data_IF_579660853898
#
_entry.id   IF_579660853898
#
_cell.length_a   1.000
_cell.length_b   1.000
_cell.length_c   1.000
_cell.angle_alpha   90.00
_cell.angle_beta   90.00
_cell.angle_gamma   90.00
#
_symmetry.space_group_name_H-M   'P 1'
#
loop_
_entity.id
_entity.type
_entity.pdbx_description
1 polymer ?
#
# COMPACT_ATOMS: atom_id res chain seq x y z
N UNK A 1 16.99 -7.77 36.63
CA UNK A 1 16.53 -6.65 36.29
C UNK A 1 16.76 -6.60 35.08
N UNK A 2 17.78 -7.16 34.24
CA UNK A 2 18.17 -7.06 33.05
C UNK A 2 17.32 -8.29 32.20
N UNK A 3 17.27 -9.41 32.83
CA UNK A 3 16.01 -10.63 32.24
C UNK A 3 14.79 -10.30 32.06
N UNK A 4 14.44 -9.76 32.85
CA UNK A 4 13.37 -9.18 33.33
C UNK A 4 12.86 -8.23 32.03
N UNK A 5 13.41 -7.26 31.61
CA UNK A 5 14.03 -6.34 30.93
C UNK A 5 13.95 -7.14 29.35
N UNK A 6 14.45 -7.71 29.09
CA UNK A 6 14.95 -8.30 28.08
C UNK A 6 13.60 -9.69 27.76
N UNK A 7 13.09 -10.14 28.71
CA UNK A 7 11.81 -11.16 28.39
C UNK A 7 10.54 -10.24 28.13
N UNK A 8 10.41 -8.97 28.93
CA UNK A 8 9.22 -8.11 28.47
C UNK A 8 9.12 -7.42 26.95
N UNK A 9 10.73 -6.98 26.58
CA UNK A 9 10.85 -6.58 25.07
C UNK A 9 10.63 -8.12 24.09
N UNK A 10 11.13 -8.82 24.38
CA UNK A 10 10.74 -10.34 23.48
C UNK A 10 9.12 -10.74 23.84
N UNK A 11 8.55 -10.49 24.84
CA UNK A 11 6.92 -10.40 24.89
C UNK A 11 6.18 -9.32 24.40
N UNK A 12 7.13 -8.78 24.30
CA UNK A 12 6.23 -7.06 23.42
C UNK A 12 6.56 -7.86 21.82
N UNK A 13 7.40 -8.00 21.32
CA UNK A 13 7.73 -8.44 19.69
C UNK A 13 6.94 -9.23 19.84
N UNK A 14 6.85 -10.66 20.74
CA UNK A 14 6.20 -11.57 20.16
C UNK A 14 4.81 -11.18 20.24
N UNK A 15 3.84 -9.99 21.45
CA UNK A 15 2.71 -9.71 20.91
C UNK A 15 2.57 -8.85 19.83
N UNK A 16 3.58 -8.22 19.49
CA UNK A 16 3.61 -7.08 18.22
C UNK A 16 3.28 -8.03 16.73
N UNK A 17 4.39 -8.80 16.76
CA UNK A 17 4.32 -10.17 15.61
C UNK A 17 2.71 -10.75 15.28
N UNK A 18 2.25 -10.97 16.61
CA UNK A 18 0.89 -11.97 16.42
C UNK A 18 -0.29 -10.78 16.20
N UNK A 19 0.40 -9.20 16.84
CA UNK A 19 -1.39 -8.45 16.54
C UNK A 19 -1.28 -8.11 15.26
N UNK A 20 -2.48 -8.74 14.78
CA UNK A 20 -3.39 -8.23 13.44
C UNK A 20 -4.08 -6.87 13.75
N UNK A 21 -3.61 -6.01 12.53
CA UNK A 21 -4.05 -4.74 12.35
C UNK A 21 -5.37 -4.93 12.15
N UNK A 22 -6.48 -4.48 12.92
CA UNK A 22 -8.07 -4.65 12.68
C UNK A 22 -8.12 -3.75 11.40
N UNK A 23 -8.97 -4.86 10.67
CA UNK A 23 -9.24 -3.89 8.86
C UNK A 23 -10.62 -4.23 8.77
N UNK A 24 -11.03 -2.76 9.01
CA UNK A 24 -12.88 -2.82 8.59
C UNK A 24 -13.28 -3.32 7.28
N UNK A 25 -12.17 -3.91 6.48
CA UNK A 25 -12.87 -4.54 5.28
C UNK A 25 -12.56 -6.46 5.75
N UNK A 26 -13.62 -7.35 4.73
CA UNK A 26 -13.06 -8.54 5.02
C UNK A 26 -11.29 -8.90 4.11
N UNK A 27 -10.74 -9.77 4.49
CA UNK A 27 -10.08 -10.17 4.05
C UNK A 27 -9.20 -10.39 2.61
N UNK A 28 -9.06 -9.49 2.17
CA UNK A 28 -8.71 -8.85 0.96
C UNK A 28 -7.49 -8.82 0.73
N UNK A 29 -6.52 -8.98 -0.44
CA UNK A 29 -5.36 -9.16 -0.48
C UNK A 29 -5.09 -7.77 -0.45
N UNK A 30 -3.66 -7.42 0.12
CA UNK A 30 -3.10 -6.03 0.33
C UNK A 30 -2.42 -5.60 -0.75
N UNK A 31 -1.87 -5.97 -1.92
CA UNK A 31 -1.32 -5.64 -2.59
C UNK A 31 -0.97 -6.75 -3.89
N UNK A 32 -0.66 -6.30 -4.82
CA UNK A 32 -0.83 -6.88 -6.33
C UNK A 32 0.00 -7.52 -6.45
N UNK A 33 0.33 -8.20 -7.41
CA UNK A 33 1.81 -9.05 -7.99
C UNK A 33 1.64 -8.79 -9.16
N UNK A 34 2.76 -9.25 -9.91
CA UNK A 34 3.19 -9.37 -11.57
C UNK A 34 3.15 -10.85 -11.37
N UNK A 35 2.68 -11.23 -12.81
CA UNK A 35 3.18 -13.02 -12.99
C UNK A 35 4.22 -13.36 -12.43
N UNK A 36 5.16 -12.98 -12.31
CA UNK A 36 6.39 -13.45 -11.73
C UNK A 36 6.44 -13.31 -10.30
N UNK A 37 5.61 -13.10 -9.47
CA UNK A 37 5.13 -12.99 -8.41
C UNK A 37 5.56 -12.37 -7.32
N UNK A 38 6.54 -11.08 -8.23
CA UNK A 38 7.15 -9.80 -7.40
C UNK A 38 5.91 -8.89 -6.83
N UNK A 39 5.98 -8.42 -6.22
CA UNK A 39 4.86 -7.00 -5.14
C UNK A 39 4.90 -6.21 -6.41
N UNK A 40 3.47 -5.47 -6.85
CA UNK A 40 3.23 -4.40 -7.24
C UNK A 40 2.28 -3.40 -6.46
N UNK A 41 1.51 -2.58 -6.97
CA UNK A 41 0.84 -1.56 -6.29
C UNK A 41 0.05 -2.24 -5.15
N UNK A 42 -0.04 -1.46 -4.14
CA UNK A 42 -0.91 -1.52 -3.08
C UNK A 42 -2.53 -1.55 -3.62
N UNK A 43 -3.39 -2.27 -2.97
CA UNK A 43 -4.95 -2.49 -3.12
C UNK A 43 -5.19 -1.08 -2.20
N UNK A 44 -5.97 0.03 -2.57
CA UNK A 44 -6.92 1.33 -2.25
C UNK A 44 -7.95 1.76 -2.34
N UNK A 45 -8.78 0.77 -3.16
CA UNK A 45 -9.64 1.30 -3.86
C UNK A 45 -10.64 0.21 -3.50
N UNK A 46 -12.10 -0.06 -3.56
CA UNK A 46 -13.00 -0.44 -3.35
C UNK A 46 -14.26 -0.22 -3.99
N UNK A 47 -14.89 -1.19 -4.91
CA UNK A 47 -16.55 -0.85 -5.81
C UNK A 47 -17.22 -1.68 -4.97
N UNK A 48 -18.54 -0.77 -4.91
CA UNK A 48 -20.00 -2.02 -4.66
C UNK A 48 -20.65 -1.39 -5.64
N UNK A 49 -20.90 -2.61 -6.82
CA UNK A 49 -21.56 -2.16 -8.27
C UNK A 49 -21.63 -3.31 -8.87
N UNK A 50 -22.21 -3.18 -10.03
CA UNK A 50 -22.00 -3.85 -11.74
C UNK A 50 -21.06 -3.59 -12.38
N UNK A 51 -20.20 -3.77 -13.21
CA UNK A 51 -19.17 -3.61 -13.97
C UNK A 51 -19.47 -2.43 -14.94
N UNK A 52 -20.87 -2.18 -15.27
CA UNK A 52 -21.13 -1.30 -16.16
C UNK A 52 -21.32 -0.02 -15.35
N UNK A 53 -21.29 0.01 -14.12
CA UNK A 53 -21.89 1.20 -13.20
C UNK A 53 -20.37 1.70 -13.22
N UNK A 54 -19.46 0.96 -13.08
CA UNK A 54 -17.67 1.59 -12.60
C UNK A 54 -17.14 1.08 -14.57
N UNK A 55 -17.39 1.13 -15.14
CA UNK A 55 -17.24 1.11 -16.80
C UNK A 55 -17.62 2.83 -16.95
N UNK A 56 -19.00 2.92 -17.15
CA UNK A 56 -20.13 4.35 -17.25
C UNK A 56 -19.23 5.33 -16.29
N UNK A 57 -19.18 4.91 -14.95
CA UNK A 57 -18.25 6.27 -14.31
C UNK A 57 -17.28 6.52 -14.89
N UNK A 58 -16.15 5.79 -15.05
CA UNK A 58 -14.74 6.01 -15.63
C UNK A 58 -14.82 6.82 -16.77
N UNK A 59 -15.79 6.30 -17.89
CA UNK A 59 -15.45 6.79 -19.14
C UNK A 59 -16.12 8.15 -18.67
N UNK A 60 -17.67 8.38 -18.02
CA UNK A 60 -17.98 9.85 -17.81
C UNK A 60 -16.55 10.73 -16.78
N UNK A 61 -15.87 10.30 -16.31
CA UNK A 61 -14.90 11.44 -15.41
C UNK A 61 -13.63 10.76 -16.56
N UNK A 62 -13.99 10.89 -17.47
CA UNK A 62 -13.10 11.26 -19.41
C UNK A 62 -11.67 10.20 -18.75
N UNK A 63 -11.67 9.10 -17.92
CA UNK A 63 -10.87 7.85 -18.36
C UNK A 63 -10.80 7.00 -18.86
N UNK A 64 -10.10 6.35 -19.51
CA UNK A 64 -9.70 6.08 -20.28
C UNK A 64 -9.32 4.03 -20.68
N UNK A 65 -10.00 3.50 -21.39
CA UNK A 65 -9.42 1.93 -21.51
C UNK A 65 -8.02 2.00 -22.05
N UNK A 66 -7.26 1.42 -21.70
CA UNK A 66 -5.86 1.21 -22.36
C UNK A 66 -5.68 0.43 -23.70
N UNK A 67 -4.99 0.56 -24.28
CA UNK A 67 -4.40 -0.16 -25.21
C UNK A 67 -4.03 -2.24 -24.87
N UNK A 68 -4.47 -2.44 -25.72
CA UNK A 68 -4.05 -4.00 -25.12
C UNK A 68 -2.34 -4.20 -25.11
N UNK A 69 -1.72 -4.96 -24.41
CA UNK A 69 -0.10 -4.81 -24.51
C UNK A 69 0.01 -6.06 -25.47
N UNK A 70 1.00 -5.87 -26.56
CA UNK A 70 1.76 -6.02 -27.82
C UNK A 70 2.73 -5.30 -28.09
N UNK A 71 3.67 -6.37 -29.23
CA UNK A 71 5.05 -5.92 -29.38
C UNK A 71 4.60 -4.24 -30.48
N UNK A 72 3.69 -4.31 -30.76
CA UNK A 72 3.46 -2.43 -31.73
C UNK A 72 3.42 -1.60 -30.43
N UNK A 73 2.61 -1.86 -29.56
CA UNK A 73 2.14 -0.96 -28.29
C UNK A 73 2.87 -0.44 -27.68
N UNK A 74 3.91 -1.71 -27.13
CA UNK A 74 4.97 -1.64 -26.49
C UNK A 74 6.13 -0.59 -27.19
N UNK A 75 6.45 -0.71 -28.20
CA UNK A 75 7.33 -0.02 -29.70
C UNK A 75 6.80 1.63 -29.13
N UNK A 76 5.44 1.87 -29.59
CA UNK A 76 4.76 3.14 -29.58
C UNK A 76 5.02 3.55 -28.18
N UNK A 77 5.04 3.21 -27.07
CA UNK A 77 5.29 3.98 -25.94
C UNK A 77 6.64 3.75 -26.06
N UNK A 78 7.63 3.19 -26.12
CA UNK A 78 9.28 3.69 -26.08
C UNK A 78 9.49 4.54 -26.89
N UNK A 79 8.40 4.72 -27.72
CA UNK A 79 9.30 5.35 -29.17
C UNK A 79 8.60 7.20 -28.66
N UNK A 80 6.89 6.92 -27.77
CA UNK A 80 6.20 8.36 -26.91
C UNK A 80 6.80 8.73 -26.08
N UNK A 81 8.05 7.93 -25.25
CA UNK A 81 8.41 8.07 -24.15
C UNK A 81 9.61 9.02 -24.34
N UNK A 82 10.10 8.83 -25.51
CA UNK A 82 11.54 9.61 -26.03
C UNK A 82 11.29 10.73 -26.27
N UNK A 83 10.39 10.65 -27.11
CA UNK A 83 9.86 12.06 -27.59
C UNK A 83 8.91 13.18 -26.94
N UNK A 84 8.20 12.31 -25.56
CA UNK A 84 7.79 13.06 -24.91
C UNK A 84 6.71 13.00 -25.42
N UNK A 85 5.84 12.67 -25.73
CA UNK A 85 4.50 12.73 -26.51
C UNK A 85 3.77 12.05 -26.01
N UNK A 86 2.11 12.76 -26.13
CA UNK A 86 0.91 12.15 -25.19
C UNK A 86 0.99 10.57 -26.31
N UNK A 87 0.37 9.24 -25.62
CA UNK A 87 -0.11 8.29 -25.98
C UNK A 87 -1.40 8.06 -25.05
N UNK A 88 -2.66 8.70 -24.89
CA UNK A 88 -3.49 8.42 -24.00
C UNK A 88 -4.55 7.28 -23.91
N UNK A 89 -3.95 6.17 -24.86
CA UNK A 89 -4.79 5.00 -24.69
C UNK A 89 -3.56 4.06 -24.43
N UNK A 90 -2.47 4.00 -23.69
CA UNK A 90 -0.90 3.70 -23.88
C UNK A 90 -1.45 2.36 -22.79
N UNK A 91 -0.86 1.26 -22.92
CA UNK A 91 -0.79 0.16 -22.55
C UNK A 91 -0.93 -0.19 -20.86
N UNK A 92 -1.21 -0.23 -19.89
CA UNK A 92 -1.32 -0.39 -18.13
C UNK A 92 -0.63 -2.06 -18.55
N UNK A 93 0.54 -2.31 -17.32
CA UNK A 93 1.03 -3.37 -17.38
C UNK A 93 0.15 -4.26 -16.30
N UNK A 94 0.49 -5.66 -16.80
CA UNK A 94 -0.48 -6.58 -16.34
C UNK A 94 -0.11 -6.89 -14.45
N UNK A 95 -0.60 -6.82 -13.75
CA UNK A 95 -0.97 -7.31 -12.26
C UNK A 95 -2.25 -8.59 -12.12
N UNK A 96 -1.55 -9.13 -10.75
CA UNK A 96 -2.31 -10.34 -10.41
C UNK A 96 -3.09 -10.06 -8.97
N UNK A 97 -4.26 -10.30 -8.72
CA UNK A 97 -5.03 -10.60 -7.39
C UNK A 97 -6.10 -11.68 -7.63
N UNK A 98 -6.25 -12.56 -6.81
CA UNK A 98 -6.53 -13.58 -6.60
C UNK A 98 -6.35 -14.64 -7.95
N UNK A 99 -5.15 -14.33 -8.25
CA UNK A 99 -4.38 -15.75 -9.22
C UNK A 99 -4.75 -15.63 -10.50
N UNK A 100 -5.27 -14.32 -11.21
CA UNK A 100 -5.50 -13.75 -12.16
C UNK A 100 -4.90 -12.28 -12.25
N UNK A 101 -5.00 -11.83 -13.80
CA UNK A 101 -4.86 -10.18 -14.19
C UNK A 101 -6.17 -9.50 -14.46
N UNK A 102 -6.47 -8.29 -13.32
CA UNK A 102 -7.13 -7.54 -13.38
C UNK A 102 -8.31 -7.91 -15.10
N UNK A 103 -9.69 -7.81 -14.26
CA UNK A 103 -10.79 -7.61 -14.94
C UNK A 103 -11.07 -6.46 -16.04
N UNK A 104 -10.60 -5.25 -14.66
CA UNK A 104 -10.88 -3.85 -15.81
C UNK A 104 -9.78 -2.90 -15.26
N UNK A 105 -8.76 -2.13 -16.54
CA UNK A 105 -8.10 -1.38 -16.16
C UNK A 105 -8.60 0.21 -16.57
N UNK A 106 -8.29 1.71 -16.22
CA UNK A 106 -8.26 2.42 -16.64
C UNK A 106 -7.31 3.36 -16.58
N UNK A 107 -7.26 4.28 -17.36
CA UNK A 107 -6.01 5.82 -17.63
C UNK A 107 -6.18 7.08 -17.69
N UNK A 108 -5.82 7.45 -16.68
CA UNK A 108 -6.33 9.20 -17.06
C UNK A 108 -5.26 9.61 -17.63
N UNK A 109 -4.87 10.15 -18.57
CA UNK A 109 -3.86 10.55 -20.15
C UNK A 109 -3.55 11.89 -19.27
N UNK A 110 -2.15 12.41 -19.19
CA UNK A 110 -1.38 13.39 -19.38
C UNK A 110 -1.20 13.93 -21.10
N UNK A 111 -0.34 14.88 -20.89
CA UNK A 111 0.11 15.70 -22.00
C UNK A 111 1.50 14.49 -22.54
N UNK A 112 2.51 14.00 -21.13
CA UNK A 112 3.51 13.05 -21.75
C UNK A 112 2.99 11.63 -20.89
N UNK A 113 2.98 10.90 -21.89
CA UNK A 113 2.97 9.42 -21.67
C UNK A 113 3.69 8.76 -20.66
N UNK A 114 4.37 9.61 -20.00
CA UNK A 114 5.57 8.96 -18.37
C UNK A 114 4.30 9.50 -17.46
N UNK A 115 4.04 10.22 -17.47
CA UNK A 115 2.83 10.74 -16.59
C UNK A 115 1.28 10.68 -16.70
N UNK A 116 0.64 9.41 -16.00
CA UNK A 116 -0.41 9.10 -15.88
C UNK A 116 -0.83 8.71 -14.70
N UNK A 117 -2.30 9.02 -14.14
CA UNK A 117 -3.20 8.41 -13.48
C UNK A 117 -3.42 7.00 -13.74
N UNK A 118 -3.59 5.84 -13.17
CA UNK A 118 -3.76 4.53 -13.57
C UNK A 118 -4.54 3.63 -12.72
N UNK A 119 -5.62 2.77 -12.40
CA UNK A 119 -6.06 1.95 -11.94
C UNK A 119 -6.46 0.56 -12.30
N UNK A 120 -6.24 -0.42 -11.29
CA UNK A 120 -6.61 -1.89 -11.67
C UNK A 120 -8.02 -2.14 -10.87
N UNK A 121 -8.71 -2.97 -11.88
CA UNK A 121 -9.67 -3.45 -10.53
C UNK A 121 -10.02 -4.80 -10.95
N UNK A 122 -10.19 -6.04 -10.07
CA UNK A 122 -10.94 -6.76 -9.70
C UNK A 122 -11.91 -7.38 -8.90
N UNK A 123 -13.02 -8.14 -9.86
CA UNK A 123 -13.95 -8.36 -8.99
C UNK A 123 -13.45 -9.63 -7.80
N UNK A 124 -14.50 -9.37 -7.25
CA UNK A 124 -14.11 -10.46 -5.83
C UNK A 124 -15.36 -11.55 -5.41
N UNK A 125 -15.32 -12.45 -4.65
CA UNK A 125 -15.97 -12.88 -4.43
C UNK A 125 -17.16 -12.43 -4.18
N UNK A 126 -17.21 -11.87 -3.29
CA UNK A 126 -17.98 -10.75 -1.93
C UNK A 126 -18.73 -10.16 -2.54
N UNK A 127 -20.16 -10.46 -2.44
CA UNK A 127 -21.68 -10.21 -2.49
C UNK A 127 -22.34 -8.86 -1.35
N UNK A 128 -22.44 -7.44 -1.42
CA UNK A 128 -23.28 -7.00 -0.90
C UNK A 128 -24.40 -6.64 -0.85
N UNK A 129 -26.09 -7.23 -0.51
CA UNK A 129 -26.95 -7.09 -0.77
C UNK A 129 -27.28 -7.43 -2.89
N UNK A 130 -26.73 -8.54 -2.98
CA UNK A 130 -26.86 -9.45 -4.69
C UNK A 130 -25.66 -8.51 -4.97
N UNK A 131 -24.84 -6.89 -4.74
CA UNK A 131 -24.49 -6.23 -5.40
C UNK A 131 -22.92 -7.11 -5.17
N UNK A 132 -22.35 -6.92 -6.67
CA UNK A 132 -20.95 -7.32 -6.73
C UNK A 132 -19.88 -6.31 -6.07
N UNK A 133 -18.79 -6.87 -5.84
CA UNK A 133 -17.66 -6.00 -4.79
C UNK A 133 -16.57 -5.81 -5.67
N UNK A 134 -15.67 -5.47 -5.91
CA UNK A 134 -14.21 -5.40 -6.57
C UNK A 134 -13.25 -4.80 -5.57
N UNK A 135 -12.34 -5.09 -5.58
CA UNK A 135 -11.33 -3.97 -5.21
C UNK A 135 -10.00 -3.59 -6.30
N UNK A 136 -9.96 -2.51 -5.82
CA UNK A 136 -8.87 -1.50 -6.81
C UNK A 136 -7.37 -1.82 -6.47
N UNK A 137 -6.48 -1.15 -7.11
CA UNK A 137 -5.20 -0.32 -7.41
C UNK A 137 -5.04 0.77 -8.29
N UNK A 138 -5.04 1.66 -7.32
CA UNK A 138 -4.71 3.24 -7.71
C UNK A 138 -3.27 3.46 -7.62
N UNK A 139 -2.52 3.86 -9.00
CA UNK A 139 -1.17 4.85 -8.61
C UNK A 139 -1.32 5.31 -9.87
N UNK A 140 -0.44 6.83 -9.62
CA UNK A 140 0.34 7.74 -10.39
C UNK A 140 1.72 7.38 -11.14
N UNK A 141 1.62 7.29 -12.38
CA UNK A 141 3.06 6.70 -13.22
C UNK A 141 3.52 8.01 -13.26
N UNK A 142 5.04 8.53 -12.95
CA UNK A 142 5.99 9.58 -12.74
C UNK A 142 6.87 9.32 -13.17
N UNK A 143 7.15 8.45 -14.44
CA UNK A 143 8.39 8.38 -15.11
C UNK A 143 8.40 7.34 -15.86
N UNK A 144 9.46 6.92 -16.78
CA UNK A 144 10.01 5.50 -17.15
C UNK A 144 11.77 5.35 -16.71
N UNK A 145 11.78 4.14 -16.28
CA UNK A 145 13.27 3.71 -16.26
C UNK A 145 13.52 2.34 -16.83
N UNK A 146 14.88 1.96 -16.56
CA UNK A 146 15.21 0.81 -16.62
C UNK A 146 14.74 -0.19 -15.43
N UNK A 147 13.93 -0.82 -15.42
CA UNK A 147 13.91 -2.29 -14.40
C UNK A 147 15.55 -2.45 -13.58
N UNK A 148 15.76 -2.13 -12.45
CA UNK A 148 16.87 -3.09 -12.03
C UNK A 148 16.96 -4.75 -11.63
N UNK A 149 16.02 -5.12 -12.25
CA UNK A 149 16.00 -6.72 -12.66
C UNK A 149 16.16 -7.34 -13.61
N UNK A 150 15.44 -6.46 -14.82
CA UNK A 150 15.56 -7.21 -16.06
C UNK A 150 16.09 -6.00 -16.96
N UNK A 151 16.47 -5.06 -16.64
CA UNK A 151 17.20 -3.64 -17.71
C UNK A 151 15.16 -4.00 -18.92
N UNK A 152 14.52 -4.22 -18.90
CA UNK A 152 12.97 -3.41 -19.65
C UNK A 152 13.20 -1.99 -19.28
N UNK A 153 12.40 -1.09 -19.73
CA UNK A 153 11.90 -0.02 -19.49
C UNK A 153 10.13 -0.29 -18.49
N UNK A 154 10.53 0.27 -17.49
CA UNK A 154 9.22 0.22 -16.12
C UNK A 154 8.85 1.65 -16.08
N UNK A 155 7.52 1.23 -15.43
CA UNK A 155 6.74 2.72 -15.01
C UNK A 155 7.65 3.08 -14.07
N UNK A 156 7.66 4.27 -12.98
CA UNK A 156 7.97 4.52 -11.79
C UNK A 156 6.62 4.90 -11.24
N UNK A 157 6.08 4.78 -10.29
CA UNK A 157 5.19 5.23 -8.66
C UNK A 157 5.54 5.77 -8.23
N UNK A 158 4.59 7.18 -8.16
CA UNK A 158 4.66 8.68 -6.98
C UNK A 158 4.67 7.82 -5.95
N UNK A 159 5.39 8.42 -5.11
CA UNK A 159 5.82 8.00 -3.35
C UNK A 159 4.25 7.97 -2.84
N UNK A 160 3.74 8.55 -3.24
CA UNK A 160 2.07 8.94 -1.96
C UNK A 160 0.84 8.16 -3.24
N UNK A 161 0.69 6.94 -3.00
CA UNK A 161 -0.39 6.49 -3.43
C UNK A 161 -1.72 6.80 -3.41
N UNK A 162 -1.91 7.57 -2.34
CA UNK A 162 -3.26 8.17 -1.54
C UNK A 162 -3.56 9.26 -2.48
N UNK A 163 -2.56 9.61 -3.09
CA UNK A 163 -3.12 10.87 -4.06
C UNK A 163 -4.15 10.68 -4.99
N UNK A 164 -3.49 9.16 -5.88
CA UNK A 164 -4.05 9.13 -7.09
C UNK A 164 -5.52 7.92 -6.21
N UNK A 165 -5.30 7.44 -5.18
CA UNK A 165 -6.78 6.78 -5.05
C UNK A 165 -7.41 8.41 -4.58
N UNK A 166 -7.26 9.30 -3.85
CA UNK A 166 -7.95 10.21 -3.63
C UNK A 166 -8.31 10.96 -4.82
N UNK A 167 -7.70 11.39 -5.87
CA UNK A 167 -7.90 11.79 -7.61
C UNK A 167 -8.98 10.79 -8.27
N UNK A 168 -8.88 9.53 -8.16
CA UNK A 168 -9.96 8.47 -8.44
C UNK A 168 -11.08 9.19 -8.08
N UNK A 169 -10.99 9.28 -6.94
CA UNK A 169 -12.41 9.26 -6.19
C UNK A 169 -13.13 10.66 -6.11
N UNK A 170 -12.30 11.77 -6.53
CA UNK A 170 -12.87 13.30 -6.68
C UNK A 170 -13.57 13.04 -8.36
N UNK A 171 -12.72 12.62 -9.05
CA UNK A 171 -13.03 12.61 -10.09
C UNK A 171 -14.36 11.90 -10.59
N UNK A 172 -14.67 10.48 -10.09
CA UNK A 172 -16.04 9.86 -9.66
C UNK A 172 -17.13 10.69 -9.07
N UNK A 173 -17.01 10.73 -8.17
CA UNK A 173 -18.06 11.71 -7.53
C UNK A 173 -18.43 12.80 -8.53
N UNK A 174 -17.43 13.33 -9.29
CA UNK A 174 -18.23 14.19 -10.01
C UNK A 174 -19.10 14.57 -11.34
N UNK A 175 -18.75 12.34 -11.69
CA UNK A 175 -19.97 11.55 -12.26
C UNK A 175 -21.14 12.47 -11.94
N UNK A 176 -21.60 12.48 -10.62
CA UNK A 176 -22.82 12.34 -10.10
C UNK A 176 -23.66 11.07 -9.40
N UNK A 177 -22.90 10.02 -10.82
CA UNK A 177 -22.89 8.12 -10.06
C UNK A 177 -22.75 8.00 -9.22
N UNK A 178 -21.57 7.94 -8.30
CA UNK A 178 -21.49 7.83 -6.85
C UNK A 178 -22.77 8.02 -5.95
N UNK A 179 -23.10 6.83 -5.07
CA UNK A 179 -24.22 7.26 -4.40
C UNK A 179 -23.81 7.48 -3.00
N UNK A 180 -22.50 6.54 -2.50
CA UNK A 180 -21.47 6.85 -0.90
C UNK A 180 -20.55 6.61 -1.39
N UNK A 181 -19.83 7.54 -0.66
CA UNK A 181 -17.79 7.32 -0.43
C UNK A 181 -17.88 7.55 0.86
N UNK A 182 -17.00 6.51 0.78
CA UNK A 182 -16.42 6.95 2.31
C UNK A 182 -14.61 5.90 2.07
N UNK A 183 -14.00 6.04 3.49
CA UNK A 183 -12.81 5.28 4.19
C UNK A 183 -13.45 4.66 5.33
N UNK A 184 -12.25 3.48 4.76
CA UNK A 184 -11.98 2.80 5.86
C UNK A 184 -10.79 1.85 6.12
N UNK A 185 -10.51 1.84 6.99
CA UNK A 185 -8.92 1.35 7.55
C UNK A 185 -8.63 -0.17 6.99
N UNK A 186 -8.11 -0.34 6.10
CA UNK A 186 -7.55 -1.64 5.83
C UNK A 186 -6.01 -2.16 5.72
N UNK A 187 -5.00 -1.27 6.36
CA UNK A 187 -3.46 -2.13 6.66
C UNK A 187 -3.10 -1.29 6.95
N UNK A 188 -2.40 -1.33 7.99
CA UNK A 188 -1.78 -0.57 8.99
C UNK A 188 -0.79 0.79 7.85
N UNK A 189 -0.85 1.82 8.27
CA UNK A 189 0.21 2.84 7.30
C UNK A 189 0.93 2.70 7.12
N UNK A 190 1.54 2.80 5.74
CA UNK A 190 2.92 2.58 5.57
C UNK A 190 3.61 3.21 5.10
N UNK A 191 4.78 3.81 6.27
CA UNK A 191 5.65 4.99 5.72
C UNK A 191 6.89 4.80 4.95
N UNK A 192 6.95 3.24 3.98
CA UNK A 192 7.93 3.05 3.65
C UNK A 192 7.68 1.47 2.98
N UNK A 193 7.85 1.69 2.01
CA UNK A 193 7.40 0.12 1.35
C UNK A 193 8.14 0.37 -0.06
N UNK A 194 8.14 -1.04 -0.84
CA UNK A 194 8.84 -0.82 -2.25
C UNK A 194 7.81 -1.91 -2.81
N UNK A 195 8.18 -1.50 -4.14
CA UNK A 195 7.41 -2.50 -5.06
C UNK A 195 8.24 -3.49 -5.63
N UNK A 196 8.04 -4.63 -6.54
CA UNK A 196 9.33 -5.16 -7.16
C UNK A 196 9.40 -4.49 -8.33
N UNK A 197 9.42 -3.37 -8.74
CA UNK A 197 10.28 -2.75 -9.35
C UNK A 197 11.35 -1.63 -9.01
N UNK A 198 11.51 -1.37 -7.45
CA UNK A 198 12.11 -0.80 -7.03
C UNK A 198 11.63 0.35 -6.35
N UNK A 199 10.40 0.78 -6.22
CA UNK A 199 9.86 2.32 -5.92
C UNK A 199 9.14 2.22 -4.67
N UNK A 200 9.71 3.30 -4.22
CA UNK A 200 9.32 3.75 -2.75
C UNK A 200 7.96 4.10 -2.85
N UNK A 201 7.02 3.45 -1.61
CA UNK A 201 5.69 4.23 -1.77
C UNK A 201 5.43 4.52 -0.25
N UNK A 202 4.64 5.14 -0.14
CA UNK A 202 4.09 5.37 1.52
C UNK A 202 2.07 5.48 1.14
N UNK A 203 1.54 5.12 2.39
CA UNK A 203 0.08 5.48 2.73
C UNK A 203 -0.57 5.47 3.46
N UNK A 204 -1.60 6.09 4.09
CA UNK A 204 -2.27 5.96 5.26
C UNK A 204 -3.27 4.76 5.53
N UNK A 205 -2.78 3.99 4.78
CA UNK A 205 -3.64 2.46 4.82
C UNK A 205 -4.82 2.44 4.90
N UNK A 206 -6.08 3.31 4.23
CA UNK A 206 -7.33 3.46 3.78
C UNK A 206 -7.16 2.70 2.73
N UNK A 207 -8.32 2.05 2.67
CA UNK A 207 -9.32 1.69 1.71
C UNK A 207 -10.42 2.86 1.00
N UNK A 208 -10.58 3.65 0.01
CA UNK A 208 -11.82 4.15 -0.43
C UNK A 208 -12.49 3.46 -0.96
N UNK A 209 -14.04 3.85 -0.78
CA UNK A 209 -14.88 2.83 -1.13
C UNK A 209 -15.55 3.97 -1.79
N UNK A 210 -15.97 3.37 -3.05
CA UNK A 210 -17.05 3.92 -4.14
C UNK A 210 -18.24 3.13 -4.06
N UNK A 211 -19.18 3.83 -3.72
CA UNK A 211 -20.91 2.90 -3.74
C UNK A 211 -21.51 3.16 -4.74
N UNK A 212 -21.69 2.59 -5.81
CA UNK A 212 -22.90 2.76 -7.12
C UNK A 212 -24.32 2.64 -6.37
N UNK A 213 -24.49 2.23 -5.41
CA UNK A 213 -25.80 1.58 -4.84
C UNK A 213 -26.51 1.69 -3.96
N UNK A 214 -27.61 1.16 -3.19
CA UNK A 214 -28.55 1.62 -1.88
C UNK A 214 -27.73 -0.06 -1.35
N UNK A 215 -26.92 -0.98 -1.54
CA UNK A 215 -26.04 -1.80 -0.69
C UNK A 215 -25.56 -1.04 0.28
N UNK A 216 -25.24 -1.62 1.61
CA UNK A 216 -24.41 -0.91 2.60
C UNK A 216 -22.95 -1.50 2.03
N UNK A 217 -21.82 -0.43 2.63
CA UNK A 217 -20.54 -0.51 2.10
C UNK A 217 -20.24 -1.68 3.35
N UNK A 218 -19.46 -2.59 2.87
CA UNK A 218 -19.12 -4.00 3.62
C UNK A 218 -18.08 -3.90 4.18
N UNK A 219 -18.53 -2.73 5.06
CA UNK A 219 -17.51 -2.25 6.52
C UNK A 219 -17.59 -3.16 7.99
N UNK A 220 -16.53 -3.29 8.08
CA UNK A 220 -16.74 -4.45 9.57
C UNK A 220 -16.94 -3.02 10.45
N UNK A 221 -18.06 -2.43 11.34
CA UNK A 221 -18.20 -1.87 11.92
C UNK A 221 -17.10 -2.23 13.29
N UNK A 222 -16.45 -1.62 13.04
CA UNK A 222 -15.32 -1.35 14.53
C UNK A 222 -15.70 -0.20 15.44
N UNK A 223 -15.98 -0.78 16.74
CA UNK A 223 -16.34 -0.56 18.03
C UNK A 223 -15.71 1.09 18.40
N UNK A 224 -15.85 2.27 18.10
CA UNK A 224 -15.25 3.27 18.24
C UNK A 224 -14.05 3.75 19.42
N UNK A 225 -14.04 2.61 20.16
CA UNK A 225 -12.79 2.06 21.30
C UNK A 225 -11.85 1.78 20.51
N UNK A 226 -11.96 0.75 19.06
CA UNK A 226 -10.75 0.65 18.78
C UNK A 226 -9.82 1.31 17.98
N UNK A 227 -10.33 2.29 17.35
CA UNK A 227 -9.58 3.28 16.82
C UNK A 227 -8.43 4.15 17.55
N UNK A 228 -9.35 4.52 18.36
CA UNK A 228 -8.29 5.24 19.56
C UNK A 228 -6.92 4.10 19.87
N UNK A 229 -7.45 3.02 20.29
CA UNK A 229 -6.28 1.80 20.27
C UNK A 229 -5.43 1.49 18.83
N UNK A 230 -5.82 1.63 17.80
CA UNK A 230 -5.07 1.62 16.34
C UNK A 230 -4.40 2.76 16.50
N UNK A 231 -4.97 4.12 16.50
CA UNK A 231 -3.56 4.86 16.22
C UNK A 231 -2.66 4.97 17.31
N UNK A 232 -2.88 4.80 18.78
CA UNK A 232 -2.28 4.65 19.87
C UNK A 232 -1.10 3.61 19.98
N UNK A 233 -1.59 2.07 18.98
CA UNK A 233 -0.44 1.03 19.23
C UNK A 233 0.59 1.31 17.68
N UNK A 234 -0.26 1.99 16.65
CA UNK A 234 0.72 2.08 15.52
C UNK A 234 1.61 3.22 15.70
N UNK A 235 1.44 4.57 16.24
CA UNK A 235 2.33 5.49 16.71
C UNK A 235 3.38 5.12 17.68
N UNK A 236 2.95 3.88 18.38
CA UNK A 236 3.85 3.28 19.27
C UNK A 236 4.53 2.62 18.26
N UNK A 237 3.91 1.21 17.65
CA UNK A 237 4.90 0.68 16.54
C UNK A 237 6.01 1.32 15.92
N UNK A 238 5.72 2.50 15.34
CA UNK A 238 6.23 3.17 14.52
C UNK A 238 7.49 3.98 15.34
N UNK A 239 7.37 4.82 16.22
CA UNK A 239 8.51 5.00 17.75
C UNK A 239 9.03 4.46 17.38
N UNK A 240 8.81 2.84 17.76
CA UNK A 240 9.96 1.79 18.11
C UNK A 240 10.69 1.21 16.95
N UNK A 241 10.51 1.20 16.23
CA UNK A 241 11.20 0.76 14.59
C UNK A 241 11.48 1.89 13.52
N UNK A 242 11.52 3.14 14.22
CA UNK A 242 12.23 4.06 13.47
C UNK A 242 13.29 3.77 13.79
N UNK A 243 14.47 3.78 12.80
CA UNK A 243 15.90 3.45 13.06
C UNK A 243 16.76 4.28 13.90
N UNK A 244 16.36 5.69 14.28
CA UNK A 244 17.03 6.60 15.40
C UNK A 244 16.70 5.74 17.35
N UNK A 245 14.93 5.53 17.01
CA UNK A 245 14.80 4.68 18.70
C UNK A 245 15.43 3.24 18.92
N UNK A 246 15.31 2.89 17.88
CA UNK A 246 16.22 1.37 17.58
C UNK A 246 17.60 1.29 18.01
N UNK A 247 18.46 2.22 17.42
CA UNK A 247 19.95 2.79 17.46
C UNK A 247 20.14 3.14 18.89
N UNK A 248 19.11 4.33 19.49
CA UNK A 248 19.04 4.37 20.68
C UNK A 248 19.01 3.72 21.57
N UNK A 249 18.03 2.60 21.56
CA UNK A 249 17.75 1.40 22.25
C UNK A 249 18.87 0.43 22.44
N UNK A 250 19.52 0.05 21.52
CA UNK A 250 20.48 -0.66 21.21
C UNK A 250 21.76 -0.03 22.00
N UNK A 251 22.13 1.69 21.72
CA UNK A 251 23.20 1.59 22.33
C UNK A 251 22.97 2.29 23.86
N UNK A 252 21.84 2.52 24.89
CA UNK A 252 21.64 2.40 26.07
C UNK A 252 21.50 0.85 26.30
N UNK A 253 21.15 -0.44 26.01
CA UNK A 253 21.60 -1.48 26.27
C UNK A 253 22.78 -2.02 26.61
N UNK A 254 24.17 -1.39 25.46
CA UNK A 254 25.20 -1.38 25.49
C UNK A 254 25.72 -0.99 26.59
N UNK A 255 25.69 0.32 27.07
CA UNK A 255 25.97 0.80 27.78
C UNK A 255 25.41 0.08 29.22
N UNK A 256 24.51 0.13 29.38
CA UNK A 256 23.65 -0.34 30.76
C UNK A 256 24.59 -1.98 30.75
N UNK A 257 25.33 -3.05 29.56
CA UNK A 257 25.91 -3.80 30.09
C UNK A 257 27.33 -3.50 30.15
N UNK A 258 27.98 -2.70 29.46
CA UNK A 258 29.41 -1.91 29.66
C UNK A 258 29.65 -1.73 30.96
N UNK A 259 28.38 -0.62 31.89
CA UNK A 259 28.65 -0.58 33.06
C UNK A 259 28.41 -1.72 34.25
N UNK A 260 28.08 -3.12 34.26
CA UNK A 260 27.28 -3.68 34.78
C UNK A 260 28.61 -4.92 34.92
N UNK A 261 29.61 -4.87 33.83
CA UNK A 261 30.77 -5.50 33.08
C UNK A 261 31.70 -4.55 34.13
N UNK A 262 32.13 -3.16 33.96
CA UNK A 262 33.09 -2.02 34.86
C UNK A 262 32.33 -2.72 36.44
N UNK A 263 31.27 -2.36 36.75
CA UNK A 263 31.18 -2.85 38.35
C UNK A 263 31.63 -4.31 38.37
N UNK A 264 32.03 -5.53 37.82
CA UNK A 264 32.18 -6.83 38.02
C UNK A 264 33.57 -6.48 38.08
N UNK A 265 34.22 -5.97 37.16
CA UNK A 265 35.66 -6.05 37.25
C UNK A 265 36.17 -5.07 38.30
N UNK A 266 35.22 -3.98 38.62
CA UNK A 266 36.01 -3.00 39.92
C UNK A 266 36.07 -4.12 41.40
N UNK A 267 34.12 -4.81 41.53
CA UNK A 267 34.33 -5.63 42.51
C UNK A 267 35.56 -6.73 42.75
N UNK A 268 36.00 -7.17 41.75
CA UNK A 268 36.68 -8.48 42.10
C UNK A 268 37.97 -7.73 42.10
N UNK A 269 38.45 -6.36 41.54
CA UNK A 269 40.05 -6.01 42.09
C UNK A 269 39.93 -5.79 43.37
N UNK A 270 38.68 -4.92 44.31
CA UNK A 270 38.89 -4.73 45.41
C UNK A 270 39.09 -6.04 46.18
N UNK A 271 38.30 -7.30 45.67
CA UNK A 271 38.63 -8.53 46.64
C UNK A 271 39.66 -9.36 46.73
N UNK A 272 40.56 -8.91 45.49
CA UNK A 272 42.38 -9.37 45.46
C UNK A 272 42.67 -8.53 46.10
N UNK A 273 42.84 -7.22 46.50
CA UNK A 273 43.66 -5.72 47.39
C UNK A 273 43.39 -6.44 48.67
N UNK A 274 42.31 -6.84 49.06
CA UNK A 274 42.05 -7.35 50.69
C UNK A 274 42.78 -9.05 51.15
N UNK A 275 43.07 -9.66 50.01
CA UNK A 275 43.80 -10.81 50.73
C UNK A 275 45.48 -10.34 50.86
#
# INVERSE_FOLDING_TARGET
MLGILFLLFAALIALLRFYRYPSDFPAYPRVTHTKSGATGDPINVLFVGSKNQIMHSFQQASWLIPDPITSQTSAKIAGDSLAHRSYPTAPVSNLCVFGRVQDLAFEKPTNDVQNRGHIRIWKTSTRVNGQPVWVGAASYDNGIELSGTNHLPTHHIAPTVDLERNAVGADLEKTGLVREEAYGAFTPPILYARNGGGDYYESDGDMLVINYTQAPIPLNQPAWVIDGLKTGVFLFYDALFTPGVLIAFLVLVAVLIAGLVLRRFTKRNQTLERK
#
